data_IF_875348442060
#
_entry.id   IF_875348442060
#
_cell.length_a   1.000
_cell.length_b   1.000
_cell.length_c   1.000
_cell.angle_alpha   90.00
_cell.angle_beta   90.00
_cell.angle_gamma   90.00
#
_symmetry.space_group_name_H-M   'P 1'
#
loop_
_entity.id
_entity.type
_entity.pdbx_description
1 polymer ?
#
# COMPACT_ATOMS: atom_id res chain seq x y z
N UNK A 1 10.90 48.98 10.51
CA UNK A 1 11.66 48.06 9.30
C UNK A 1 11.13 46.99 10.14
N UNK A 2 9.64 46.27 9.84
CA UNK A 2 9.69 45.27 10.58
C UNK A 2 10.21 43.70 9.40
N UNK A 3 11.16 43.02 10.13
CA UNK A 3 12.16 42.14 9.13
C UNK A 3 10.98 40.74 9.58
N UNK A 4 9.97 40.48 9.10
CA UNK A 4 8.96 39.21 8.86
C UNK A 4 10.18 38.09 8.43
N UNK A 5 11.00 37.47 9.20
CA UNK A 5 11.59 36.24 9.24
C UNK A 5 10.55 35.25 8.53
N UNK A 6 9.82 35.11 7.09
CA UNK A 6 9.54 34.26 6.70
C UNK A 6 9.94 32.86 7.06
N UNK A 7 10.40 32.36 8.23
CA UNK A 7 10.08 31.19 8.75
C UNK A 7 9.29 29.74 8.61
N UNK A 8 8.80 29.68 7.36
CA UNK A 8 8.48 28.82 6.71
C UNK A 8 8.37 27.47 7.67
N UNK A 9 7.58 26.86 8.29
CA UNK A 9 7.66 25.73 9.19
C UNK A 9 7.99 24.90 8.40
N UNK A 10 8.76 23.88 8.90
CA UNK A 10 8.94 23.09 7.69
C UNK A 10 8.12 21.42 8.41
N UNK A 11 7.32 21.51 7.44
CA UNK A 11 6.36 20.55 7.41
C UNK A 11 6.83 19.32 7.63
N UNK A 12 6.67 18.22 8.30
CA UNK A 12 7.22 16.58 8.41
C UNK A 12 6.93 15.60 7.35
N UNK A 13 6.10 15.91 6.23
CA UNK A 13 5.81 15.02 5.39
C UNK A 13 6.54 16.06 3.81
N UNK A 14 6.65 17.77 3.49
CA UNK A 14 7.38 18.40 2.68
C UNK A 14 8.21 18.88 2.73
N UNK A 15 9.18 18.95 1.97
CA UNK A 15 10.35 19.57 2.51
C UNK A 15 9.98 20.63 1.88
N UNK A 16 11.42 21.77 1.89
CA UNK A 16 11.35 23.15 1.85
C UNK A 16 10.96 23.48 0.09
N UNK A 17 11.59 23.07 -0.49
CA UNK A 17 11.51 23.01 -1.91
C UNK A 17 10.21 22.60 -2.13
N UNK A 18 9.74 21.26 -2.00
CA UNK A 18 8.00 21.30 -2.43
C UNK A 18 7.19 22.37 -1.88
N UNK A 19 7.45 22.57 -0.38
CA UNK A 19 6.68 23.69 -0.01
C UNK A 19 6.81 25.27 -0.42
N UNK A 20 7.68 25.42 -1.12
CA UNK A 20 8.31 27.01 -1.87
C UNK A 20 7.27 26.75 -3.01
N UNK A 21 7.76 25.50 -3.99
CA UNK A 21 6.77 25.12 -5.44
C UNK A 21 5.15 25.21 -4.90
N UNK A 22 4.70 24.73 -3.87
CA UNK A 22 3.20 25.00 -3.77
C UNK A 22 3.04 26.39 -3.42
N UNK A 23 3.76 26.65 -2.55
CA UNK A 23 3.59 28.63 -2.63
C UNK A 23 3.40 29.48 -3.91
N UNK A 24 4.38 28.71 -4.43
CA UNK A 24 4.40 29.62 -6.33
C UNK A 24 3.13 29.46 -7.10
N UNK A 25 3.02 27.97 -6.56
CA UNK A 25 1.39 27.52 -7.28
C UNK A 25 -0.01 28.32 -6.88
N UNK A 26 0.22 28.41 -5.31
CA UNK A 26 -1.31 29.33 -4.49
C UNK A 26 -0.83 30.87 -5.22
N UNK A 27 0.24 31.09 -5.53
CA UNK A 27 0.30 32.66 -5.60
C UNK A 27 0.37 33.32 -6.84
N UNK A 28 0.91 32.84 -7.69
CA UNK A 28 1.09 32.73 -9.19
C UNK A 28 0.48 31.95 -10.09
N UNK A 29 -0.45 30.76 -9.65
CA UNK A 29 -1.13 29.93 -10.40
C UNK A 29 -0.25 29.17 -11.62
N UNK A 30 1.32 29.28 -11.51
CA UNK A 30 2.10 28.73 -12.03
C UNK A 30 2.44 27.18 -11.55
N UNK A 31 2.23 26.16 -11.91
CA UNK A 31 2.23 25.06 -11.42
C UNK A 31 3.36 24.15 -12.25
N UNK A 32 4.19 23.29 -11.72
CA UNK A 32 5.05 21.68 -12.49
C UNK A 32 4.06 20.89 -12.64
N UNK A 33 3.88 20.52 -13.82
CA UNK A 33 3.18 19.34 -13.99
C UNK A 33 3.54 18.20 -13.43
N UNK A 34 4.02 17.78 -11.96
CA UNK A 34 4.44 16.67 -11.51
C UNK A 34 3.40 16.84 -9.84
N UNK A 35 3.50 15.69 -9.38
CA UNK A 35 2.65 15.14 -8.21
C UNK A 35 3.65 16.03 -6.97
N UNK A 36 3.08 16.42 -5.91
CA UNK A 36 3.72 16.54 -4.69
C UNK A 36 3.34 15.47 -3.59
N UNK A 37 4.62 14.71 -3.73
CA UNK A 37 4.63 13.42 -2.56
C UNK A 37 5.50 13.68 -1.30
N UNK A 38 4.55 13.14 -0.31
CA UNK A 38 5.72 12.77 1.08
C UNK A 38 7.15 12.47 0.75
N UNK A 39 7.87 13.22 1.38
CA UNK A 39 9.41 13.17 1.25
C UNK A 39 10.07 12.90 2.69
N UNK A 40 9.45 12.46 3.82
CA UNK A 40 9.72 11.75 4.63
C UNK A 40 10.26 10.49 4.67
N UNK A 41 11.46 10.44 5.28
CA UNK A 41 11.75 9.17 5.30
C UNK A 41 11.30 8.14 6.27
N UNK A 42 10.71 7.04 5.47
CA UNK A 42 9.74 6.19 6.37
C UNK A 42 10.59 5.25 7.10
N UNK A 43 10.33 4.32 7.67
CA UNK A 43 10.97 3.10 8.25
C UNK A 43 11.33 2.34 7.25
N UNK A 44 12.55 1.42 7.34
CA UNK A 44 12.85 0.99 6.50
C UNK A 44 13.02 -0.76 7.05
N UNK A 45 13.41 -1.65 6.46
CA UNK A 45 13.79 -2.78 6.74
C UNK A 45 14.75 -3.28 7.79
N UNK A 46 16.33 -2.27 7.14
CA UNK A 46 17.48 -2.17 7.84
C UNK A 46 17.13 -1.49 8.99
N UNK A 47 15.86 -1.09 9.36
CA UNK A 47 15.91 -0.25 10.85
C UNK A 47 15.32 -1.01 12.00
N UNK A 48 15.05 -2.55 11.11
CA UNK A 48 14.03 -3.50 12.41
C UNK A 48 15.22 -4.45 12.64
N UNK A 49 15.37 -5.22 14.05
CA UNK A 49 15.97 -6.11 14.07
C UNK A 49 14.82 -7.09 15.10
N UNK A 50 15.16 -8.12 14.66
CA UNK A 50 14.56 -9.36 15.42
C UNK A 50 15.55 -10.22 16.46
N UNK A 51 14.80 -9.53 17.98
CA UNK A 51 15.85 -10.01 19.17
C UNK A 51 15.24 -10.91 19.20
N UNK A 52 16.50 -11.93 19.55
CA UNK A 52 16.86 -13.51 19.73
C UNK A 52 16.23 -13.57 20.88
N UNK A 53 15.30 -14.83 21.20
CA UNK A 53 15.14 -15.14 22.09
C UNK A 53 15.50 -16.36 23.03
N UNK A 54 16.80 -17.07 22.56
CA UNK A 54 17.01 -17.75 22.95
C UNK A 54 17.76 -18.39 23.94
N UNK A 55 18.25 -17.54 24.84
CA UNK A 55 18.49 -17.41 26.45
C UNK A 55 16.95 -17.82 27.21
N UNK A 56 15.71 -17.16 26.62
CA UNK A 56 14.37 -16.68 27.34
C UNK A 56 13.54 -17.97 27.16
N UNK A 57 13.64 -18.41 25.97
CA UNK A 57 12.58 -19.75 25.12
C UNK A 57 13.87 -20.31 24.48
N UNK A 58 12.80 -22.01 24.51
CA UNK A 58 13.50 -22.82 23.77
C UNK A 58 12.93 -22.28 22.04
N UNK A 59 14.07 -22.47 21.05
CA UNK A 59 13.55 -22.35 20.26
C UNK A 59 13.12 -22.88 19.06
N UNK A 60 11.49 -22.66 18.49
CA UNK A 60 11.23 -23.07 17.38
C UNK A 60 11.44 -24.24 16.27
N UNK A 61 11.66 -25.13 16.45
CA UNK A 61 12.26 -25.94 15.07
C UNK A 61 11.13 -26.71 14.18
N UNK A 62 11.28 -25.54 12.72
CA UNK A 62 10.17 -25.33 12.07
C UNK A 62 9.86 -27.34 11.68
N UNK A 63 10.96 -27.86 11.41
CA UNK A 63 10.39 -29.36 11.48
C UNK A 63 9.99 -30.08 12.12
N UNK A 64 9.52 -29.68 13.24
CA UNK A 64 9.06 -29.97 14.64
C UNK A 64 7.84 -29.58 14.63
N UNK A 65 7.21 -28.29 14.68
CA UNK A 65 6.42 -27.30 14.91
C UNK A 65 6.09 -26.50 13.82
N UNK A 66 4.56 -26.53 13.82
CA UNK A 66 3.52 -25.76 12.67
C UNK A 66 3.71 -24.23 12.91
N UNK A 67 4.52 -23.48 12.47
CA UNK A 67 3.96 -21.86 12.34
C UNK A 67 3.02 -21.76 11.49
N UNK A 68 2.48 -20.92 12.62
CA UNK A 68 1.41 -20.57 11.64
C UNK A 68 1.22 -19.22 11.42
N UNK A 69 0.89 -18.79 9.96
CA UNK A 69 1.42 -17.68 8.80
C UNK A 69 -0.28 -16.85 8.50
N UNK A 70 -1.22 -17.62 8.74
CA UNK A 70 -2.60 -17.18 8.79
C UNK A 70 -2.59 -15.28 9.71
N UNK A 71 -3.60 -14.58 8.66
CA UNK A 71 -4.01 -13.42 8.95
C UNK A 71 -5.05 -13.12 8.94
N UNK A 72 -5.65 -12.97 9.92
CA UNK A 72 -7.03 -12.10 9.95
C UNK A 72 -7.07 -10.52 9.71
N UNK A 73 -7.62 -9.79 8.68
CA UNK A 73 -7.52 -8.25 8.35
C UNK A 73 -9.20 -8.13 8.55
N UNK A 74 -9.30 -6.59 9.18
CA UNK A 74 -10.73 -6.46 9.41
C UNK A 74 -11.44 -6.39 10.73
N UNK A 75 -10.60 -7.80 11.49
CA UNK A 75 -11.07 -8.05 12.70
C UNK A 75 -11.78 -7.27 13.61
N UNK A 76 -11.82 -5.89 13.91
CA UNK A 76 -11.88 -4.66 14.58
C UNK A 76 -13.17 -4.07 14.04
N UNK A 77 -13.35 -4.04 12.91
CA UNK A 77 -14.85 -3.54 11.90
C UNK A 77 -15.15 -3.91 11.68
N UNK A 78 -15.22 -5.62 11.03
CA UNK A 78 -16.25 -6.08 10.47
C UNK A 78 -16.50 -7.22 10.73
N UNK A 79 -18.12 -7.86 10.56
CA UNK A 79 -18.53 -9.16 10.95
C UNK A 79 -17.95 -10.94 10.09
N UNK A 80 -17.37 -9.51 8.70
CA UNK A 80 -17.05 -10.99 8.38
C UNK A 80 -14.90 -10.38 7.96
N UNK A 81 -14.30 -10.89 8.92
CA UNK A 81 -12.81 -10.55 8.49
C UNK A 81 -12.68 -11.39 7.22
N UNK A 82 -11.58 -10.87 6.29
CA UNK A 82 -10.56 -11.73 5.43
C UNK A 82 -9.62 -12.78 6.06
N UNK A 83 -9.36 -13.58 5.84
CA UNK A 83 -8.42 -14.82 6.34
C UNK A 83 -8.00 -14.61 5.23
N UNK A 84 -6.65 -14.44 4.98
CA UNK A 84 -5.49 -15.05 4.76
C UNK A 84 -4.30 -15.81 4.90
N UNK A 85 -4.09 -17.19 4.22
CA UNK A 85 -3.29 -18.08 4.53
C UNK A 85 -1.41 -17.40 5.12
N UNK A 86 -1.10 -16.73 4.11
CA UNK A 86 0.04 -16.09 4.26
C UNK A 86 -0.20 -14.73 4.53
N UNK A 87 1.03 -14.15 5.39
CA UNK A 87 1.41 -12.58 5.62
C UNK A 87 1.90 -11.68 4.55
N UNK A 88 1.22 -12.11 3.19
CA UNK A 88 1.67 -11.45 1.72
C UNK A 88 0.75 -10.85 1.33
N UNK A 89 0.61 -10.04 0.67
CA UNK A 89 -0.75 -9.56 -0.23
C UNK A 89 -0.61 -8.85 -1.74
N UNK A 90 -0.76 -9.08 -2.46
CA UNK A 90 -0.40 -8.42 -4.05
C UNK A 90 -1.14 -6.71 -3.71
N UNK A 91 -0.22 -6.00 -4.19
CA UNK A 91 -0.39 -4.56 -4.47
C UNK A 91 -1.29 -4.00 -5.34
N UNK A 92 -1.77 -2.90 -5.27
CA UNK A 92 -2.76 -2.69 -6.49
C UNK A 92 -2.14 -2.29 -7.67
N UNK A 93 -2.45 -2.56 -8.76
CA UNK A 93 -1.83 -2.43 -10.16
C UNK A 93 -2.97 -2.32 -11.01
N UNK A 94 -2.87 -1.12 -11.54
CA UNK A 94 -3.96 -0.35 -12.45
C UNK A 94 -4.12 -1.51 -13.57
N UNK A 95 -5.57 -1.79 -14.29
CA UNK A 95 -5.99 -2.06 -15.73
C UNK A 95 -5.59 -1.02 -16.48
N UNK A 96 -4.46 -0.90 -17.31
CA UNK A 96 -4.12 0.06 -18.66
C UNK A 96 -2.57 0.22 -18.04
N UNK A 97 -2.25 -0.23 -17.06
CA UNK A 97 -0.56 -0.53 -16.65
C UNK A 97 -0.42 -1.78 -17.01
N UNK A 98 -1.04 -2.58 -16.41
CA UNK A 98 -1.26 -4.40 -16.47
C UNK A 98 -2.49 -4.47 -17.77
N UNK A 99 -2.02 -5.34 -18.27
CA UNK A 99 -2.84 -6.17 -19.51
C UNK A 99 -3.83 -7.53 -18.38
N UNK A 100 -4.99 -8.02 -19.12
CA UNK A 100 -5.96 -8.38 -19.06
C UNK A 100 -5.37 -9.78 -18.09
N UNK A 101 -4.21 -10.33 -18.81
CA UNK A 101 -3.85 -12.03 -18.65
C UNK A 101 -2.77 -11.37 -17.37
N UNK A 102 -2.08 -10.37 -17.25
CA UNK A 102 -1.28 -10.27 -16.34
C UNK A 102 -2.03 -9.83 -14.75
N UNK A 103 -3.22 -9.78 -14.70
CA UNK A 103 -4.40 -9.53 -13.98
C UNK A 103 -5.03 -10.68 -13.63
N UNK A 104 -4.92 -11.81 -14.56
CA UNK A 104 -5.89 -13.11 -14.68
C UNK A 104 -4.37 -14.05 -13.35
N UNK A 105 -3.28 -13.66 -14.03
CA UNK A 105 -2.33 -14.55 -13.43
C UNK A 105 -1.88 -13.80 -12.34
N UNK A 106 -1.12 -12.49 -11.31
CA UNK A 106 -1.69 -12.33 -10.61
C UNK A 106 -2.86 -12.81 -9.58
N UNK A 107 -4.50 -13.15 -10.01
CA UNK A 107 -5.52 -13.58 -9.25
C UNK A 107 -5.26 -14.83 -9.12
N UNK A 108 -4.92 -16.03 -10.05
CA UNK A 108 -4.55 -17.03 -9.84
C UNK A 108 -3.30 -17.54 -9.04
N UNK A 109 -2.40 -16.96 -9.01
CA UNK A 109 -1.03 -16.98 -8.28
C UNK A 109 -1.83 -16.26 -6.87
N UNK A 110 -2.33 -15.32 -6.39
CA UNK A 110 -2.62 -15.34 -4.98
C UNK A 110 -3.56 -16.37 -4.30
N UNK A 111 -4.69 -16.79 -5.61
CA UNK A 111 -5.34 -18.06 -4.80
C UNK A 111 -4.72 -19.40 -4.73
N UNK A 112 -3.56 -19.27 -5.54
CA UNK A 112 -2.93 -20.48 -5.07
C UNK A 112 -2.24 -20.79 -3.49
N UNK A 113 -1.66 -19.65 -3.40
CA UNK A 113 -1.58 -19.58 -1.64
C UNK A 113 -2.37 -18.84 -0.50
N UNK A 114 -3.62 -19.11 -0.73
CA UNK A 114 -4.54 -18.52 -0.11
C UNK A 114 -4.34 -17.04 0.63
N UNK A 115 -3.98 -15.97 -0.21
CA UNK A 115 -3.72 -14.67 -0.21
C UNK A 115 -4.14 -13.92 -0.96
N UNK A 116 -4.97 -12.40 -1.29
CA UNK A 116 -5.55 -11.31 -1.45
C UNK A 116 -4.50 -11.00 -2.87
N UNK A 117 -5.70 -10.52 -3.44
CA UNK A 117 -4.69 -9.29 -4.80
C UNK A 117 -5.52 -7.73 -4.64
N UNK A 118 -5.15 -6.91 -5.20
CA UNK A 118 -5.53 -5.65 -4.95
C UNK A 118 -5.73 -5.02 -6.54
N UNK A 119 -7.26 -4.21 -6.91
CA UNK A 119 -7.10 -4.11 -7.95
C UNK A 119 -6.82 -2.86 -8.85
N UNK A 120 -6.39 -1.97 -7.75
CA UNK A 120 -5.50 -0.90 -8.43
C UNK A 120 -6.62 0.15 -8.46
N UNK A 121 -5.93 1.32 -9.29
CA UNK A 121 -7.04 2.75 -9.18
C UNK A 121 -8.03 2.64 -10.99
N UNK A 122 -7.46 1.39 -11.70
CA UNK A 122 -7.63 1.31 -12.97
C UNK A 122 -9.07 0.49 -12.79
N UNK A 123 -9.44 -0.14 -11.59
CA UNK A 123 -11.10 -0.64 -11.67
C UNK A 123 -10.62 -2.38 -11.58
N UNK A 124 -11.55 -2.91 -11.29
CA UNK A 124 -11.55 -4.40 -11.34
C UNK A 124 -11.90 -5.06 -12.77
N UNK A 125 -10.88 -5.97 -13.06
CA UNK A 125 -11.45 -6.43 -14.80
C UNK A 125 -11.90 -7.52 -14.38
N UNK A 126 -12.59 -8.54 -15.27
CA UNK A 126 -13.60 -9.60 -15.00
C UNK A 126 -12.40 -10.61 -14.91
N UNK A 127 -11.79 -11.11 -15.24
CA UNK A 127 -10.59 -11.69 -15.53
C UNK A 127 -10.02 -12.34 -14.15
N UNK A 128 -9.57 -11.18 -13.29
CA UNK A 128 -9.13 -11.10 -11.88
C UNK A 128 -10.21 -10.93 -11.11
N UNK A 129 -11.67 -10.37 -11.11
CA UNK A 129 -12.62 -11.04 -10.49
C UNK A 129 -12.97 -12.69 -10.20
N UNK A 130 -12.75 -13.32 -11.50
CA UNK A 130 -13.20 -14.78 -11.77
C UNK A 130 -12.04 -15.65 -11.25
N UNK A 131 -10.57 -15.33 -10.66
CA UNK A 131 -9.78 -15.86 -10.40
C UNK A 131 -8.77 -15.31 -9.34
N UNK A 132 -9.29 -14.27 -8.58
CA UNK A 132 -9.09 -13.90 -7.60
C UNK A 132 -10.14 -14.56 -6.16
N UNK A 133 -10.06 -15.43 -5.31
CA UNK A 133 -10.40 -16.24 -4.17
C UNK A 133 -11.03 -14.75 -3.21
N UNK A 134 -9.80 -13.98 -3.03
CA UNK A 134 -9.41 -13.07 -1.73
C UNK A 134 -9.12 -11.91 -2.67
N UNK A 135 -10.01 -10.93 -3.32
CA UNK A 135 -9.90 -9.45 -3.79
C UNK A 135 -10.34 -8.29 -3.36
N UNK A 136 -9.54 -7.16 -3.17
CA UNK A 136 -9.22 -5.69 -2.18
C UNK A 136 -9.78 -5.12 -3.47
N UNK A 137 -10.65 -4.29 -3.28
CA UNK A 137 -11.06 -3.26 -4.32
C UNK A 137 -10.40 -2.01 -3.93
N UNK A 138 -9.57 -1.13 -4.42
CA UNK A 138 -8.89 -0.06 -4.51
C UNK A 138 -9.98 1.05 -4.81
N UNK A 139 -10.51 1.72 -4.09
CA UNK A 139 -11.42 2.94 -4.12
C UNK A 139 -10.34 4.23 -3.83
N UNK A 140 -10.57 5.30 -4.78
CA UNK A 140 -9.59 6.55 -4.93
C UNK A 140 -10.61 7.62 -4.70
N UNK A 141 -10.38 8.72 -4.52
CA UNK A 141 -11.17 10.31 -4.21
C UNK A 141 -10.96 10.59 -5.97
N UNK A 142 -10.51 10.34 -7.16
CA UNK A 142 -10.34 10.77 -8.42
C UNK A 142 -11.53 9.42 -8.86
N UNK A 143 -12.29 8.38 -8.19
CA UNK A 143 -13.02 7.64 -8.59
C UNK A 143 -12.69 6.95 -10.37
N UNK A 144 -11.95 6.89 -10.29
CA UNK A 144 -11.24 6.24 -11.67
C UNK A 144 -11.82 4.69 -11.85
N UNK A 145 -11.57 4.50 -10.81
CA UNK A 145 -11.94 2.49 -10.49
C UNK A 145 -13.64 2.57 -10.93
N UNK A 146 -14.27 3.43 -10.68
CA UNK A 146 -15.50 3.43 -10.77
C UNK A 146 -15.98 3.62 -12.90
N UNK A 147 -15.33 3.79 -13.26
CA UNK A 147 -15.26 4.02 -14.78
C UNK A 147 -15.79 2.48 -15.71
N UNK A 148 -15.03 1.11 -14.92
CA UNK A 148 -15.45 0.44 -15.08
C UNK A 148 -16.12 -0.64 -14.43
N UNK A 149 -16.68 -0.62 -13.52
CA UNK A 149 -18.66 -1.02 -12.90
C UNK A 149 -19.11 -0.64 -13.65
#
# INVERSE_FOLDING_TARGET
>A
MANSSENGRESYLFDRATISDIQRAAKDGIYKIRGFGAKRKLPHFDDLVFLGASVSRYPLEGYRENCGTNVELGTRFSEKPMCIDIPITIAGMSFGSLSANAKEALGRGASSVGTSTTTGDGGMTKEERGHSSKLVYQYLPSRLSLIHI
#
